data_IF_491698456199
#
_entry.id   IF_491698456199
#
_cell.length_a   1.000
_cell.length_b   1.000
_cell.length_c   1.000
_cell.angle_alpha   90.00
_cell.angle_beta   90.00
_cell.angle_gamma   90.00
#
_symmetry.space_group_name_H-M   'P 1'
#
loop_
_entity.id
_entity.type
_entity.pdbx_description
1 polymer ?
#
# COMPACT_ATOMS: atom_id res chain seq x y z
N UNK A 1 18.00 -0.97 -5.61
CA UNK A 1 16.42 -1.39 -4.97
C UNK A 1 16.69 -0.95 -4.05
N UNK A 2 16.54 0.42 -2.67
CA UNK A 2 17.04 0.05 -1.81
C UNK A 2 17.78 -0.71 -1.27
N UNK A 3 18.56 -1.22 -1.70
CA UNK A 3 19.73 -2.04 -1.14
C UNK A 3 21.64 -1.76 -1.33
N UNK A 4 22.06 -2.08 -0.79
CA UNK A 4 24.07 -1.70 -0.91
C UNK A 4 24.34 -2.26 -1.99
N UNK A 5 24.15 -4.03 -1.84
CA UNK A 5 24.63 -4.97 -2.44
C UNK A 5 23.54 -5.71 -3.87
N UNK A 6 23.72 -4.69 -4.52
CA UNK A 6 22.41 -4.72 -6.03
C UNK A 6 22.87 -5.52 -7.41
N UNK A 7 23.75 -6.23 -6.86
CA UNK A 7 24.64 -7.68 -7.76
C UNK A 7 24.06 -8.33 -6.98
N UNK A 8 23.98 -9.17 -6.06
CA UNK A 8 23.48 -10.17 -4.85
C UNK A 8 22.30 -10.04 -4.29
N UNK A 9 21.53 -8.94 -3.80
CA UNK A 9 20.36 -8.62 -3.74
C UNK A 9 19.37 -7.82 -4.28
N UNK A 10 18.47 -8.23 -4.67
CA UNK A 10 17.11 -7.64 -5.18
C UNK A 10 16.09 -6.79 -4.90
N UNK A 11 16.25 -6.30 -2.92
CA UNK A 11 16.13 -5.87 -2.19
C UNK A 11 14.42 -5.29 -2.58
N UNK A 12 13.66 -4.20 -2.67
CA UNK A 12 12.34 -3.65 -2.49
C UNK A 12 12.25 -3.91 -4.19
N UNK A 13 12.81 -4.56 -5.04
CA UNK A 13 12.03 -4.50 -6.37
C UNK A 13 10.83 -5.23 -6.49
N UNK A 14 10.59 -6.74 -5.66
CA UNK A 14 9.22 -7.29 -5.62
C UNK A 14 8.01 -6.70 -4.82
N UNK A 15 8.51 -5.37 -3.45
CA UNK A 15 7.44 -4.64 -3.26
C UNK A 15 7.17 -3.78 -4.36
N UNK A 16 7.64 -2.80 -4.99
CA UNK A 16 7.23 -2.40 -5.96
C UNK A 16 6.45 -3.58 -7.22
N UNK A 17 6.75 -4.58 -7.65
CA UNK A 17 6.17 -5.28 -8.48
C UNK A 17 4.25 -5.36 -8.06
N UNK A 18 4.71 -5.83 -6.58
CA UNK A 18 3.43 -5.99 -5.64
C UNK A 18 2.19 -4.68 -6.08
N UNK A 19 2.75 -3.53 -5.47
CA UNK A 19 2.11 -2.55 -5.58
C UNK A 19 1.93 -2.24 -7.37
N UNK A 20 2.51 -2.79 -8.02
CA UNK A 20 2.12 -1.99 -9.46
C UNK A 20 1.20 -3.08 -10.12
N UNK A 21 1.14 -4.47 -9.31
CA UNK A 21 0.20 -5.67 -9.78
C UNK A 21 -1.41 -4.69 -8.57
N UNK A 22 -1.45 -4.41 -7.85
CA UNK A 22 -2.42 -4.13 -7.29
C UNK A 22 -3.19 -3.05 -7.75
N UNK A 23 -1.87 -2.02 -8.02
CA UNK A 23 -3.01 -0.65 -8.62
C UNK A 23 -3.16 -1.06 -10.13
N UNK A 24 -3.17 -1.92 -10.77
CA UNK A 24 -3.69 -2.47 -12.02
C UNK A 24 -4.74 -3.23 -12.20
N UNK A 25 -5.06 -3.82 -11.08
CA UNK A 25 -6.20 -4.55 -10.98
C UNK A 25 -7.59 -3.54 -10.30
N UNK A 26 -6.68 -2.40 -9.58
CA UNK A 26 -7.84 -1.43 -9.28
C UNK A 26 -8.50 -0.69 -10.56
N UNK A 27 -7.16 -0.90 -11.74
CA UNK A 27 -8.35 -0.01 -12.70
C UNK A 27 -9.07 -0.73 -13.56
N UNK A 28 -9.03 -1.81 -13.18
CA UNK A 28 -10.23 -3.00 -14.11
C UNK A 28 -11.44 -2.61 -12.50
N UNK A 29 -11.38 -2.44 -11.10
CA UNK A 29 -12.61 -2.33 -10.41
C UNK A 29 -13.17 -1.19 -11.13
N UNK A 30 -12.18 -0.25 -11.66
CA UNK A 30 -13.02 1.54 -11.64
C UNK A 30 -13.63 1.55 -12.67
N UNK A 31 -14.22 0.25 -13.40
CA UNK A 31 -15.51 0.15 -14.40
C UNK A 31 -16.48 0.50 -13.62
N UNK A 32 -17.43 1.67 -14.17
CA UNK A 32 -18.47 2.18 -13.28
C UNK A 32 -19.20 1.04 -13.10
N UNK A 33 -19.95 -0.09 -12.56
CA UNK A 33 -21.12 -1.12 -12.32
C UNK A 33 -22.74 -0.46 -12.45
N UNK A 34 -22.91 0.68 -11.89
CA UNK A 34 -23.82 1.41 -12.12
C UNK A 34 -24.57 2.04 -13.33
N UNK A 35 -23.32 1.55 -14.54
CA UNK A 35 -24.07 1.97 -16.04
C UNK A 35 -25.10 1.15 -16.25
N UNK A 36 -24.70 -0.03 -16.07
CA UNK A 36 -25.45 -1.73 -16.00
C UNK A 36 -26.78 -1.70 -15.84
N UNK A 37 -27.85 -2.26 -16.37
CA UNK A 37 -29.13 -2.41 -16.32
C UNK A 37 -29.67 -3.90 -16.32
N UNK A 38 -29.93 -5.12 -15.90
CA UNK A 38 -30.71 -6.09 -16.17
C UNK A 38 -31.81 -5.92 -16.23
N UNK A 39 -33.38 -5.59 -16.50
CA UNK A 39 -34.67 -6.13 -16.47
C UNK A 39 -35.27 -7.16 -15.45
N UNK A 40 -35.93 -7.02 -14.96
CA UNK A 40 -36.36 -8.26 -13.59
C UNK A 40 -37.95 -8.45 -13.87
N UNK A 41 -38.42 -9.65 -13.31
CA UNK A 41 -40.03 -9.27 -12.68
C UNK A 41 -40.82 -8.72 -14.38
N UNK A 42 -40.71 -9.71 -15.34
CA UNK A 42 -40.76 -9.57 -16.69
C UNK A 42 -41.64 -8.31 -17.13
N UNK A 43 -40.38 -7.26 -16.93
CA UNK A 43 -40.04 -6.16 -17.14
C UNK A 43 -40.80 -4.72 -16.35
N UNK A 44 -41.60 -5.10 -15.14
CA UNK A 44 -41.58 -4.01 -14.23
C UNK A 44 -40.60 -3.26 -13.58
N UNK A 45 -39.37 -4.41 -13.12
CA UNK A 45 -38.24 -3.77 -12.77
C UNK A 45 -37.56 -3.63 -13.79
N UNK A 46 -37.35 -2.49 -14.58
CA UNK A 46 -36.83 -2.71 -16.07
C UNK A 46 -35.44 -1.32 -16.37
N UNK A 47 -35.53 -0.99 -14.83
CA UNK A 47 -34.24 0.35 -14.27
C UNK A 47 -33.66 -0.40 -12.96
N UNK A 48 -32.53 -0.61 -12.94
CA UNK A 48 -32.12 -1.05 -11.68
C UNK A 48 -30.45 -0.10 -11.37
N UNK A 49 -30.00 -0.30 -10.04
CA UNK A 49 -28.70 0.39 -10.09
C UNK A 49 -27.47 -0.09 -9.85
N UNK A 50 -27.35 -1.21 -9.99
CA UNK A 50 -26.53 -2.15 -9.67
C UNK A 50 -25.57 -1.94 -8.81
N UNK A 51 -26.16 -1.40 -7.19
CA UNK A 51 -25.36 -1.19 -6.30
C UNK A 51 -24.29 -1.52 -5.25
N UNK A 52 -24.89 -2.66 -5.13
CA UNK A 52 -24.35 -4.03 -4.09
C UNK A 52 -22.50 -3.86 -4.95
N UNK A 53 -22.96 -4.46 -6.15
CA UNK A 53 -21.85 -4.53 -6.93
C UNK A 53 -20.36 -3.73 -6.99
N UNK A 54 -21.16 -2.21 -6.82
CA UNK A 54 -20.24 -0.95 -7.08
C UNK A 54 -19.49 -0.79 -5.74
N UNK A 55 -20.45 -1.21 -4.50
CA UNK A 55 -19.51 -1.31 -2.94
C UNK A 55 -18.83 -2.67 -3.34
N UNK A 56 -19.10 -3.50 -3.41
CA UNK A 56 -17.80 -4.61 -3.52
C UNK A 56 -16.87 -4.33 -4.24
N UNK A 57 -16.80 -3.90 -5.12
CA UNK A 57 -15.72 -3.43 -5.67
C UNK A 57 -15.00 -2.36 -5.26
N UNK A 58 -15.46 -1.43 -4.90
CA UNK A 58 -14.77 0.04 -3.87
C UNK A 58 -14.18 -0.96 -2.60
N UNK A 59 -14.73 -1.43 -1.89
CA UNK A 59 -14.31 -2.66 -0.79
C UNK A 59 -12.93 -3.30 -1.66
N UNK A 60 -12.61 -3.78 -2.15
CA UNK A 60 -11.57 -4.21 -2.62
C UNK A 60 -10.57 -2.98 -3.45
N UNK A 61 -10.97 -1.99 -4.03
CA UNK A 61 -9.81 -1.20 -3.80
C UNK A 61 -9.29 -0.33 -2.92
N UNK A 62 -10.50 -0.51 -1.87
CA UNK A 62 -10.12 0.13 -0.75
C UNK A 62 -8.51 -0.95 -0.22
N UNK A 63 -9.13 -1.95 0.22
CA UNK A 63 -8.00 -3.34 0.66
C UNK A 63 -6.96 -3.21 0.09
N UNK A 64 -6.96 -2.46 -1.28
CA UNK A 64 -5.45 -2.96 -2.87
C UNK A 64 -4.85 -1.20 -2.20
N UNK A 65 -5.53 -0.62 -1.87
CA UNK A 65 -4.78 0.78 -1.52
C UNK A 65 -4.10 1.20 0.06
N UNK A 66 -4.94 0.16 0.89
CA UNK A 66 -4.21 0.15 1.67
C UNK A 66 -2.82 -0.72 2.33
N UNK A 67 -2.86 -1.87 1.00
CA UNK A 67 -1.65 -2.49 0.75
C UNK A 67 -0.56 -1.66 -0.13
N UNK A 68 -1.09 -0.95 -1.08
CA UNK A 68 -0.15 -0.16 -1.59
C UNK A 68 0.53 1.01 -1.04
N UNK A 69 -0.26 1.62 -0.02
CA UNK A 69 0.37 2.71 0.74
C UNK A 69 1.53 2.13 1.59
N UNK A 70 0.90 0.80 2.60
CA UNK A 70 1.66 0.08 3.28
C UNK A 70 3.02 -0.53 2.36
N UNK A 71 3.32 -0.71 1.42
CA UNK A 71 4.62 -0.85 0.63
C UNK A 71 4.98 0.31 0.49
N UNK A 72 4.76 1.54 0.03
CA UNK A 72 5.33 2.49 0.05
C UNK A 72 5.82 3.38 1.02
N UNK A 73 4.96 3.26 1.86
CA UNK A 73 5.86 3.64 3.94
C UNK A 73 6.78 2.27 4.14
N UNK A 74 6.71 1.00 3.78
CA UNK A 74 7.99 0.17 3.78
C UNK A 74 8.99 0.61 3.14
N UNK A 75 8.68 1.33 1.96
CA UNK A 75 9.85 2.27 1.04
C UNK A 75 10.84 2.82 1.74
N UNK A 76 9.80 3.55 1.89
CA UNK A 76 10.24 5.06 2.63
C UNK A 76 11.23 5.03 3.64
N UNK A 77 10.62 3.93 4.63
CA UNK A 77 11.33 3.86 5.87
C UNK A 77 13.02 3.32 5.34
N UNK A 78 12.99 2.67 4.34
CA UNK A 78 14.06 2.29 4.27
C UNK A 78 14.91 3.30 3.32
N UNK A 79 14.27 4.17 2.20
CA UNK A 79 14.32 5.55 2.14
C UNK A 79 15.72 6.09 2.71
N UNK A 80 14.88 6.66 3.72
CA UNK A 80 15.09 7.48 4.48
C UNK A 80 16.25 7.11 5.38
N UNK A 81 16.74 5.78 5.74
CA UNK A 81 17.52 5.32 6.39
C UNK A 81 19.36 5.62 5.52
N UNK A 82 19.14 4.83 4.45
CA UNK A 82 19.71 5.45 2.93
C UNK A 82 20.00 6.89 2.93
N UNK A 83 19.63 8.12 3.27
CA UNK A 83 19.56 9.21 3.35
C UNK A 83 20.38 9.65 4.48
N UNK A 84 20.15 9.32 5.76
CA UNK A 84 20.49 8.88 7.14
C UNK A 84 22.26 8.89 6.74
N UNK A 85 22.19 7.65 6.40
CA UNK A 85 23.62 7.17 6.14
C UNK A 85 24.46 8.05 5.30
N UNK A 86 23.67 8.61 4.61
CA UNK A 86 24.85 9.82 3.66
C UNK A 86 24.85 10.93 3.86
N UNK A 87 24.04 11.45 4.52
CA UNK A 87 23.64 12.95 4.75
C UNK A 87 24.17 13.21 6.42
N UNK A 88 24.03 12.43 7.38
CA UNK A 88 24.47 12.49 8.82
C UNK A 88 23.24 12.62 9.58
N UNK A 89 23.51 11.87 10.52
CA UNK A 89 22.01 11.21 11.40
C UNK A 89 21.55 12.39 12.23
N UNK A 90 21.93 13.91 12.15
CA UNK A 90 22.07 15.12 12.53
C UNK A 90 20.84 16.03 11.88
N UNK A 91 20.27 15.77 10.58
CA UNK A 91 19.64 15.44 9.55
C UNK A 91 18.02 15.20 10.01
N UNK A 92 17.25 15.69 10.84
CA UNK A 92 15.73 15.11 11.08
C UNK A 92 14.81 15.30 9.84
N UNK A 93 13.86 14.03 10.30
CA UNK A 93 12.70 14.47 9.36
C UNK A 93 11.98 15.50 10.06
N UNK A 94 10.29 15.90 9.21
CA UNK A 94 9.52 16.94 9.58
C UNK A 94 9.01 16.35 11.07
N UNK A 95 8.67 17.03 11.42
CA UNK A 95 7.36 17.52 12.92
C UNK A 95 6.38 16.18 12.94
N UNK A 96 5.78 16.36 11.41
CA UNK A 96 4.69 14.92 11.51
C UNK A 96 5.50 13.69 10.92
N UNK A 97 6.15 13.71 10.08
CA UNK A 97 7.03 12.60 9.25
C UNK A 97 8.52 11.57 10.20
N UNK A 98 8.73 12.53 10.97
CA UNK A 98 9.65 11.52 12.33
C UNK A 98 8.77 10.84 12.58
N UNK A 99 7.76 10.97 13.57
CA UNK A 99 6.61 9.87 14.45
C UNK A 99 6.46 8.67 13.92
N UNK A 100 6.14 8.74 12.16
CA UNK A 100 5.09 7.80 11.43
C UNK A 100 6.71 7.12 11.11
N UNK A 101 8.05 7.34 10.61
CA UNK A 101 9.18 6.96 10.60
C UNK A 101 9.11 6.06 11.73
N UNK A 102 9.31 6.58 12.84
CA UNK A 102 9.92 6.09 14.44
C UNK A 102 9.06 4.67 14.45
N UNK A 103 7.50 5.17 14.24
CA UNK A 103 6.36 4.15 14.51
C UNK A 103 6.34 2.80 13.44
N UNK A 104 7.48 2.89 12.50
CA UNK A 104 7.26 1.77 11.35
C UNK A 104 8.93 1.44 11.50
N UNK A 105 9.73 1.93 12.21
CA UNK A 105 11.07 1.48 12.19
C UNK A 105 11.37 0.87 13.83
N UNK A 106 10.12 1.04 14.93
CA UNK A 106 10.19 0.22 15.88
C UNK A 106 9.11 -1.06 15.89
N UNK A 107 8.74 -1.50 14.50
CA UNK A 107 8.28 -2.85 13.96
C UNK A 107 9.14 -3.75 12.83
N UNK A 108 9.71 -2.70 12.06
CA UNK A 108 10.60 -3.17 10.86
C UNK A 108 11.98 -2.53 10.75
N UNK A 109 12.73 -3.50 10.88
CA UNK A 109 14.12 -2.87 11.06
C UNK A 109 14.82 -2.35 9.53
N UNK A 110 16.01 -2.22 9.59
CA UNK A 110 16.55 -1.89 8.70
C UNK A 110 16.65 -3.29 7.83
N UNK A 111 16.45 -3.11 6.16
CA UNK A 111 16.69 -4.05 5.85
C UNK A 111 18.19 -4.19 4.79
N UNK A 112 18.97 -4.77 5.35
CA UNK A 112 20.28 -5.08 4.95
C UNK A 112 20.85 -5.90 3.48
N UNK A 113 19.99 -6.90 3.54
CA UNK A 113 20.69 -8.04 2.46
C UNK A 113 18.84 -8.60 2.56
N UNK A 114 18.59 -9.47 1.15
CA UNK A 114 17.37 -10.19 0.49
C UNK A 114 16.84 -10.88 2.03
N UNK A 115 15.53 -10.88 2.25
CA UNK A 115 15.06 -11.37 3.54
C UNK A 115 13.97 -11.84 2.94
N UNK A 116 12.79 -12.57 3.80
CA UNK A 116 11.66 -12.88 3.77
C UNK A 116 10.44 -11.41 4.32
N UNK A 117 10.53 -10.52 3.71
CA UNK A 117 9.97 -9.03 3.67
C UNK A 117 8.46 -9.23 4.22
N UNK A 118 7.51 -10.50 3.98
CA UNK A 118 5.89 -10.58 4.15
C UNK A 118 5.58 -10.23 5.64
N UNK A 119 6.09 -10.59 6.64
CA UNK A 119 5.77 -10.75 7.91
C UNK A 119 5.54 -8.68 8.14
N UNK A 120 6.99 -8.20 7.14
CA UNK A 120 7.23 -7.04 8.02
C UNK A 120 6.18 -5.79 7.07
N UNK A 121 5.69 -6.17 5.69
CA UNK A 121 4.64 -5.54 4.93
C UNK A 121 3.54 -5.75 5.55
N UNK A 122 2.95 -6.78 5.83
CA UNK A 122 1.87 -7.40 7.40
C UNK A 122 1.63 -5.94 8.58
N UNK A 123 2.80 -5.70 9.10
CA UNK A 123 3.22 -4.79 10.08
C UNK A 123 2.83 -3.78 10.22
N UNK A 124 3.34 -3.20 8.61
CA UNK A 124 3.17 -2.05 7.92
C UNK A 124 1.95 -1.88 7.46
N UNK A 125 0.93 -2.56 7.18
CA UNK A 125 -0.47 -2.86 6.58
C UNK A 125 -0.89 -2.29 7.39
N UNK A 126 -0.81 -2.89 9.28
CA UNK A 126 -2.24 -2.87 10.15
C UNK A 126 -1.62 -1.36 10.75
N UNK A 127 -0.42 -0.89 10.41
CA UNK A 127 0.03 0.43 10.88
C UNK A 127 -0.87 1.50 9.91
N UNK A 128 -1.08 1.17 8.58
CA UNK A 128 -1.69 2.06 7.68
C UNK A 128 -3.37 1.73 8.32
N UNK A 129 -4.14 0.68 8.64
CA UNK A 129 -5.33 0.16 8.46
C UNK A 129 -5.70 1.32 10.21
N UNK A 130 -5.06 1.32 11.09
CA UNK A 130 -5.34 1.84 12.60
C UNK A 130 -5.46 2.95 12.27
N UNK A 131 -6.68 3.39 12.42
CA UNK A 131 -7.16 4.55 12.54
C UNK A 131 -6.65 5.59 13.65
N UNK A 132 -6.03 4.99 14.85
CA UNK A 132 -5.85 5.79 16.03
C UNK A 132 -4.50 6.21 15.83
N UNK A 133 -3.71 5.75 15.13
CA UNK A 133 -2.58 6.17 14.30
C UNK A 133 -2.18 7.43 13.91
N UNK A 134 -3.10 8.27 12.95
CA UNK A 134 -3.86 9.40 11.93
C UNK A 134 -4.54 10.43 12.50
N UNK A 135 -4.99 10.16 13.83
CA UNK A 135 -5.77 11.33 14.05
C UNK A 135 -5.11 11.88 15.24
#
# INVERSE_FOLDING_TARGET
FLTENGGLNSGFMLVQYTAAALCNENKVFSHPACVDTIPSSANVEDHVSMGVTSVLKLRQIVENLENILALEFFCAAQAIDFRKKRTGAEKNLGKLTQPVYDSIRAQVPFIEKDEYMKNYIDSVKQFVHDKEKWI
#
